data_IF_874896398029
#
_entry.id   IF_874896398029
#
_cell.length_a   1.000
_cell.length_b   1.000
_cell.length_c   1.000
_cell.angle_alpha   90.00
_cell.angle_beta   90.00
_cell.angle_gamma   90.00
#
_symmetry.space_group_name_H-M   'P 1'
#
loop_
_entity.id
_entity.type
_entity.pdbx_description
1 polymer ?
#
# COMPACT_ATOMS: atom_id res chain seq x y z
N UNK A 1 25.42 3.32 -8.39
CA UNK A 1 23.95 2.99 -8.89
C UNK A 1 23.18 4.41 -8.52
N UNK A 2 22.12 4.92 -9.46
CA UNK A 2 22.39 6.11 -9.42
C UNK A 2 20.38 6.41 -8.35
N UNK A 3 20.35 7.76 -8.41
CA UNK A 3 18.74 7.83 -7.28
C UNK A 3 17.76 6.88 -8.14
N UNK A 4 17.90 6.85 -9.72
CA UNK A 4 16.95 6.33 -10.20
C UNK A 4 16.82 4.83 -10.00
N UNK A 5 17.79 4.11 -9.85
CA UNK A 5 17.94 2.99 -9.91
C UNK A 5 17.29 2.03 -8.39
N UNK A 6 17.54 2.92 -7.43
CA UNK A 6 17.38 3.26 -6.19
C UNK A 6 15.72 3.06 -5.47
N UNK A 7 15.18 3.37 -6.15
CA UNK A 7 13.42 4.36 -6.41
C UNK A 7 12.56 2.99 -5.87
N UNK A 8 12.60 2.10 -7.23
CA UNK A 8 11.86 1.04 -6.60
C UNK A 8 12.06 0.17 -5.63
N UNK A 9 13.32 -0.01 -4.62
CA UNK A 9 13.59 -0.18 -3.20
C UNK A 9 12.88 0.99 -2.41
N UNK A 10 13.32 1.78 -2.64
CA UNK A 10 12.94 3.11 -1.50
C UNK A 10 11.65 3.68 -1.44
N UNK A 11 10.80 3.47 -2.49
CA UNK A 11 9.25 3.73 -2.73
C UNK A 11 8.20 2.34 -1.83
N UNK A 12 8.95 1.06 -2.78
CA UNK A 12 8.39 -0.05 -1.47
C UNK A 12 8.59 -0.26 -0.09
N UNK A 13 9.82 -0.17 0.71
CA UNK A 13 10.15 0.10 1.59
C UNK A 13 9.72 1.33 2.44
N UNK A 14 9.33 2.16 2.02
CA UNK A 14 9.06 3.42 2.82
C UNK A 14 6.83 3.26 2.70
N UNK A 15 6.65 2.92 1.46
CA UNK A 15 5.17 2.24 1.82
C UNK A 15 4.31 1.31 2.27
N UNK A 16 5.03 -0.26 2.80
CA UNK A 16 5.38 -1.00 3.43
C UNK A 16 5.55 -0.38 5.42
N UNK A 17 6.46 0.14 5.00
CA UNK A 17 6.57 1.25 6.52
C UNK A 17 5.32 1.36 6.71
N UNK A 18 4.99 2.74 5.67
CA UNK A 18 3.81 3.28 5.88
C UNK A 18 2.77 2.80 6.47
N UNK A 19 2.36 1.92 5.59
CA UNK A 19 0.98 1.22 5.37
C UNK A 19 0.61 0.01 6.76
N UNK A 20 1.99 -1.25 7.42
CA UNK A 20 2.51 -1.86 8.38
C UNK A 20 1.87 -0.63 9.88
N UNK A 21 2.47 0.91 9.81
CA UNK A 21 2.32 1.45 10.90
C UNK A 21 0.95 2.26 11.16
N UNK A 22 0.37 2.61 9.81
CA UNK A 22 -1.31 3.40 9.90
C UNK A 22 -2.00 2.30 10.27
N UNK A 23 -1.97 1.26 10.21
CA UNK A 23 -3.38 0.27 9.55
C UNK A 23 -3.45 -0.55 10.78
N UNK A 24 -4.19 0.02 11.83
CA UNK A 24 -4.61 -0.59 12.97
C UNK A 24 -5.53 -1.91 13.22
N UNK A 25 -5.04 -2.90 14.56
CA UNK A 25 -6.52 -3.73 14.62
C UNK A 25 -6.11 -4.93 13.51
N UNK A 26 -5.71 -4.53 12.61
CA UNK A 26 -5.26 -6.16 11.12
C UNK A 26 -3.82 -6.72 10.95
N UNK A 27 -3.42 -7.58 11.02
CA UNK A 27 -2.02 -7.95 10.55
C UNK A 27 -1.98 -7.78 9.03
N UNK A 28 -1.20 -7.24 8.73
CA UNK A 28 -0.33 -6.51 7.56
C UNK A 28 0.79 -7.60 6.99
N UNK A 29 0.37 -8.36 5.87
CA UNK A 29 1.23 -8.91 5.05
C UNK A 29 1.69 -8.03 3.81
N UNK A 30 3.16 -8.13 2.98
CA UNK A 30 3.40 -7.43 2.27
C UNK A 30 3.18 -8.86 1.46
N UNK A 31 2.83 -8.63 -0.09
CA UNK A 31 2.85 -9.64 -1.12
C UNK A 31 3.81 -10.40 -1.52
N UNK A 32 3.53 -11.41 -1.82
CA UNK A 32 4.31 -12.89 -1.69
C UNK A 32 5.27 -13.26 -0.67
N UNK A 33 4.83 -12.35 0.88
CA UNK A 33 5.24 -13.14 2.22
C UNK A 33 3.91 -14.43 2.55
N UNK A 34 5.01 -15.48 3.33
CA UNK A 34 4.06 -16.32 3.80
C UNK A 34 3.57 -15.69 5.02
N UNK A 35 2.49 -16.45 5.08
CA UNK A 35 1.40 -15.95 6.19
C UNK A 35 1.73 -17.00 7.15
N UNK A 36 2.04 -16.61 8.84
CA UNK A 36 2.55 -17.73 9.33
C UNK A 36 1.33 -18.14 9.95
N UNK A 37 0.15 -17.81 10.30
CA UNK A 37 -1.17 -17.63 10.75
C UNK A 37 -2.38 -17.36 10.30
N UNK A 38 -2.48 -18.70 9.62
CA UNK A 38 -3.63 -18.74 8.54
C UNK A 38 -5.04 -19.21 9.81
N UNK A 39 -4.57 -19.28 10.94
CA UNK A 39 -5.80 -19.65 11.94
C UNK A 39 -6.74 -17.94 12.13
N UNK A 40 -7.97 -18.11 11.11
CA UNK A 40 -9.12 -17.21 11.87
C UNK A 40 -8.65 -15.80 12.22
N UNK A 41 -8.09 -15.06 11.90
CA UNK A 41 -8.04 -13.19 11.80
C UNK A 41 -8.51 -12.50 10.52
N UNK A 42 -8.85 -11.29 10.21
CA UNK A 42 -9.02 -10.50 10.15
C UNK A 42 -7.73 -9.90 9.30
N UNK A 43 -7.10 -9.86 7.85
CA UNK A 43 -6.11 -9.46 7.55
C UNK A 43 -6.08 -8.58 6.49
N UNK A 44 -4.97 -7.93 6.30
CA UNK A 44 -4.69 -7.09 5.05
C UNK A 44 -3.19 -7.33 4.34
N UNK A 45 -3.30 -7.65 2.88
CA UNK A 45 -2.50 -8.19 1.81
C UNK A 45 -2.37 -6.53 1.60
N UNK A 46 -0.75 -6.13 1.58
CA UNK A 46 -0.22 -4.53 0.95
C UNK A 46 0.34 -5.17 -0.54
N UNK A 47 -0.16 -4.49 -1.70
CA UNK A 47 0.31 -4.99 -2.40
C UNK A 47 1.17 -3.49 -3.26
N UNK A 48 1.67 -3.63 -4.39
CA UNK A 48 2.43 -2.39 -4.36
C UNK A 48 3.08 -2.27 -5.89
N UNK A 49 2.38 -1.65 -6.95
CA UNK A 49 2.80 -1.60 -8.47
C UNK A 49 3.54 -0.91 -8.75
N UNK A 50 4.35 -0.80 -9.82
CA UNK A 50 5.40 -0.12 -9.76
C UNK A 50 6.47 0.03 -8.91
N UNK A 51 7.40 1.24 -9.13
CA UNK A 51 7.18 2.43 -9.24
C UNK A 51 7.58 2.51 -10.94
N UNK A 52 6.67 3.30 -11.56
CA UNK A 52 6.36 3.63 -12.63
C UNK A 52 7.08 5.31 -12.37
N UNK A 53 8.65 5.47 -13.65
CA UNK A 53 9.75 6.15 -13.44
C UNK A 53 9.70 6.92 -14.97
N UNK A 54 9.00 8.46 -14.92
CA UNK A 54 8.89 8.81 -16.29
C UNK A 54 9.89 10.47 -16.02
N UNK A 55 10.78 10.71 -16.98
CA UNK A 55 11.23 11.53 -17.17
C UNK A 55 10.21 12.85 -17.69
N UNK A 56 10.14 13.97 -16.65
CA UNK A 56 9.16 14.96 -17.38
C UNK A 56 10.24 15.91 -18.08
N UNK A 57 10.89 16.56 -17.75
CA UNK A 57 11.59 17.28 -18.34
C UNK A 57 13.07 17.15 -17.82
N UNK A 58 14.42 17.94 -18.63
CA UNK A 58 15.68 17.68 -18.01
C UNK A 58 15.47 18.31 -16.61
N UNK A 59 16.19 17.29 -15.47
CA UNK A 59 16.17 17.31 -14.21
C UNK A 59 15.08 17.18 -13.40
N UNK A 60 13.99 16.95 -13.99
CA UNK A 60 12.42 16.27 -13.43
C UNK A 60 12.17 14.80 -13.65
N UNK A 61 12.29 14.26 -12.80
CA UNK A 61 11.44 12.76 -12.98
C UNK A 61 10.16 13.22 -12.08
N UNK A 62 9.24 11.88 -12.76
CA UNK A 62 7.63 11.43 -11.85
C UNK A 62 7.94 9.90 -11.25
N UNK A 63 7.39 9.82 -10.86
CA UNK A 63 7.51 8.65 -9.80
C UNK A 63 5.83 7.80 -9.89
N UNK A 64 5.25 7.36 -9.58
CA UNK A 64 4.30 6.84 -9.54
C UNK A 64 4.05 5.30 -9.41
N UNK A 65 3.55 5.05 -8.39
CA UNK A 65 2.73 3.83 -7.49
C UNK A 65 1.44 4.07 -7.22
N UNK A 66 1.03 2.43 -7.56
CA UNK A 66 -0.41 2.29 -7.58
C UNK A 66 -0.09 1.03 -6.59
N UNK A 67 -1.31 1.48 -4.92
CA UNK A 67 -1.16 0.97 -3.55
C UNK A 67 -2.56 0.19 -3.55
N UNK A 68 -2.31 -1.00 -3.71
CA UNK A 68 -4.00 -2.08 -2.99
C UNK A 68 -3.42 -2.42 -1.75
N UNK A 69 -4.60 -2.51 -1.19
CA UNK A 69 -4.83 -3.39 0.16
C UNK A 69 -6.05 -4.35 -0.02
N UNK A 70 -5.71 -5.46 -0.07
CA UNK A 70 -6.69 -6.68 0.31
C UNK A 70 -6.90 -6.97 1.24
N UNK A 71 -7.96 -7.08 1.77
CA UNK A 71 -8.76 -7.17 2.78
C UNK A 71 -9.62 -8.36 3.29
N UNK A 72 -8.96 -9.50 4.08
CA UNK A 72 -9.65 -10.94 4.02
C UNK A 72 -10.74 -10.64 5.57
N UNK A 73 -12.18 -10.90 5.30
CA UNK A 73 -12.79 -10.88 6.57
C UNK A 73 -13.26 -12.10 6.73
N UNK A 74 -13.23 -12.76 7.63
CA UNK A 74 -13.66 -13.97 8.26
C UNK A 74 -15.04 -13.83 8.90
N UNK A 75 -15.84 -14.69 7.99
CA UNK A 75 -17.72 -14.46 8.29
C UNK A 75 -18.01 -14.50 9.39
N UNK A 76 -18.79 -14.41 10.38
CA UNK A 76 -19.02 -14.75 11.41
C UNK A 76 -20.66 -14.37 11.50
N UNK A 77 -21.37 -14.85 12.02
CA UNK A 77 -22.86 -14.91 12.15
C UNK A 77 -23.13 -13.89 13.73
N UNK A 78 -21.99 -13.43 13.57
CA UNK A 78 -22.04 -12.37 15.17
C UNK A 78 -22.12 -10.99 14.45
N UNK A 79 -21.44 -10.58 13.65
CA UNK A 79 -21.49 -9.42 12.72
C UNK A 79 -20.77 -9.12 11.19
N UNK A 80 -22.34 -8.51 10.79
CA UNK A 80 -22.82 -8.35 9.56
C UNK A 80 -21.91 -6.99 8.70
N UNK A 81 -21.35 -6.49 9.61
CA UNK A 81 -20.65 -5.37 9.33
C UNK A 81 -19.14 -5.58 9.61
N UNK A 82 -18.25 -6.47 9.56
CA UNK A 82 -17.33 -6.66 10.10
C UNK A 82 -16.37 -6.12 8.84
N UNK A 83 -16.87 -6.65 7.66
CA UNK A 83 -16.19 -6.12 6.35
C UNK A 83 -15.72 -4.65 6.58
N UNK A 84 -17.01 -3.84 6.71
CA UNK A 84 -16.63 -2.56 6.49
C UNK A 84 -15.98 -1.70 7.91
N UNK A 85 -16.32 -2.37 8.90
CA UNK A 85 -15.26 -1.94 9.73
C UNK A 85 -13.94 -1.91 9.80
N UNK A 86 -13.37 -3.14 8.99
CA UNK A 86 -12.18 -3.35 8.50
C UNK A 86 -11.94 -2.05 7.42
N UNK A 87 -12.55 -1.96 6.48
CA UNK A 87 -12.21 -0.82 5.79
C UNK A 87 -12.36 0.76 6.37
N UNK A 88 -13.01 0.68 7.63
CA UNK A 88 -12.45 2.06 8.28
C UNK A 88 -11.22 1.78 9.12
N UNK A 89 -10.48 1.12 9.50
CA UNK A 89 -9.32 0.88 9.70
C UNK A 89 -8.16 1.15 8.96
N UNK A 90 -8.10 0.59 7.14
CA UNK A 90 -7.77 0.60 6.47
C UNK A 90 -7.59 1.99 5.65
N UNK A 91 -8.81 2.51 5.60
CA UNK A 91 -9.04 3.51 4.09
C UNK A 91 -8.16 4.85 4.88
N UNK A 92 -7.49 5.30 6.07
CA UNK A 92 -7.13 6.48 6.35
C UNK A 92 -5.59 6.40 6.38
N UNK A 93 -4.60 4.41 6.15
CA UNK A 93 -3.73 4.48 5.91
C UNK A 93 -3.48 5.13 4.54
N UNK A 94 -4.39 5.59 3.31
CA UNK A 94 -4.42 6.22 2.22
C UNK A 94 -4.15 7.48 2.64
N UNK A 95 -2.76 7.80 2.90
CA UNK A 95 -2.78 9.18 2.94
C UNK A 95 -1.33 9.66 2.34
N UNK A 96 -0.62 10.89 1.72
CA UNK A 96 0.51 11.02 1.41
C UNK A 96 1.36 10.62 2.44
N UNK A 97 2.39 10.21 1.95
CA UNK A 97 3.54 9.59 2.87
C UNK A 97 4.91 9.86 2.26
N UNK A 98 6.10 10.07 3.29
CA UNK A 98 7.61 10.26 3.06
C UNK A 98 8.37 9.23 2.74
N UNK A 99 9.30 9.16 1.42
CA UNK A 99 9.83 8.11 0.93
C UNK A 99 11.49 8.54 1.76
N UNK A 100 11.93 7.80 1.78
CA UNK A 100 13.20 7.69 2.16
C UNK A 100 13.92 6.42 1.48
N UNK A 101 15.39 6.94 2.07
CA UNK A 101 16.38 5.78 1.23
C UNK A 101 17.04 4.81 2.36
N UNK A 102 15.55 3.82 2.53
CA UNK A 102 15.56 2.63 3.29
C UNK A 102 16.19 1.63 2.40
N UNK A 103 16.86 0.31 3.23
CA UNK A 103 17.52 -0.95 2.34
C UNK A 103 18.36 -1.98 3.00
N UNK A 104 18.70 -2.80 2.92
CA UNK A 104 19.37 -3.92 3.46
C UNK A 104 20.55 -2.40 4.23
N UNK A 105 21.38 -3.29 5.25
CA UNK A 105 22.30 -2.82 6.20
C UNK A 105 24.01 -2.62 5.79
N UNK A 106 23.61 -3.51 4.64
CA UNK A 106 25.07 -3.27 3.61
C UNK A 106 24.99 -2.17 2.36
N UNK A 107 24.18 -1.43 2.20
CA UNK A 107 23.78 -0.56 1.25
C UNK A 107 24.09 0.64 1.38
N UNK A 108 25.26 1.14 1.71
CA UNK A 108 25.61 2.69 1.59
C UNK A 108 24.95 4.08 1.37
N UNK A 109 23.82 3.56 0.50
CA UNK A 109 23.00 4.17 0.47
C UNK A 109 21.45 4.24 1.53
N UNK A 110 21.36 3.71 2.28
CA UNK A 110 20.51 3.27 3.26
C UNK A 110 20.86 4.44 4.56
N UNK A 111 20.81 5.29 4.19
CA UNK A 111 20.90 6.35 5.57
C UNK A 111 19.95 6.81 5.62
N UNK A 112 18.78 6.56 5.77
CA UNK A 112 17.65 6.88 5.87
C UNK A 112 17.47 8.46 6.02
N UNK A 113 17.51 9.42 4.65
CA UNK A 113 17.36 10.35 4.63
C UNK A 113 15.71 10.55 3.58
N UNK A 114 15.66 11.54 3.43
CA UNK A 114 13.90 11.72 2.85
C UNK A 114 14.27 12.01 1.47
N UNK A 115 13.53 11.39 0.72
CA UNK A 115 13.66 11.55 -1.06
C UNK A 115 12.34 12.33 -1.88
N UNK A 116 11.62 12.31 -1.10
CA UNK A 116 10.36 13.12 -1.14
C UNK A 116 8.84 12.55 -1.01
N UNK A 117 7.93 12.96 -1.32
CA UNK A 117 6.84 12.39 -0.82
C UNK A 117 5.62 12.00 -1.56
N UNK A 118 5.45 10.45 -1.42
CA UNK A 118 4.38 9.94 -2.48
C UNK A 118 3.20 11.15 -1.89
N UNK A 119 2.15 11.73 -2.54
CA UNK A 119 1.46 12.32 -2.95
C UNK A 119 0.21 11.54 -3.02
N UNK A 120 -0.77 11.34 -2.44
CA UNK A 120 -1.94 10.71 -3.19
C UNK A 120 -3.21 11.24 -3.72
N UNK A 121 -3.07 10.71 -5.39
CA UNK A 121 -3.76 11.76 -6.40
C UNK A 121 -5.41 11.10 -6.04
N UNK A 122 -5.98 12.50 -6.35
CA UNK A 122 -7.64 11.98 -6.95
C UNK A 122 -7.61 11.16 -7.61
N UNK A 123 -8.92 10.19 -7.70
CA UNK A 123 -9.13 9.35 -8.74
C UNK A 123 -9.67 10.39 -9.83
N UNK A 124 -10.26 9.71 -10.79
CA UNK A 124 -10.65 10.86 -12.06
C UNK A 124 -11.98 11.28 -11.87
N UNK A 125 -13.17 11.15 -10.81
CA UNK A 125 -14.02 11.55 -10.00
C UNK A 125 -13.61 12.42 -8.83
N UNK A 126 -13.27 13.79 -9.12
CA UNK A 126 -12.35 14.65 -8.25
C UNK A 126 -12.56 14.60 -6.42
N UNK A 127 -13.59 13.79 -6.51
CA UNK A 127 -14.20 13.59 -4.80
C UNK A 127 -13.33 12.80 -3.71
N UNK A 128 -12.99 11.96 -5.47
CA UNK A 128 -12.23 10.43 -4.22
C UNK A 128 -11.10 10.20 -4.39
N UNK A 129 -10.43 9.91 -3.30
CA UNK A 129 -9.00 9.60 -3.39
C UNK A 129 -8.60 8.30 -3.61
N UNK A 130 -9.91 7.44 -3.29
CA UNK A 130 -9.43 5.87 -2.44
C UNK A 130 -10.61 4.86 -3.29
N UNK A 131 -10.76 3.72 -3.75
CA UNK A 131 -11.53 2.93 -4.09
C UNK A 131 -11.94 2.00 -3.95
N UNK A 132 -12.44 1.58 -3.35
CA UNK A 132 -13.23 0.23 -2.50
C UNK A 132 -13.81 -0.63 -3.75
N UNK A 133 -13.66 -2.17 -3.90
CA UNK A 133 -14.15 -3.13 -4.50
C UNK A 133 -14.24 -4.13 -3.53
N UNK A 134 -16.02 -4.34 -3.66
CA UNK A 134 -15.69 -5.64 -3.08
C UNK A 134 -16.05 -6.44 -3.72
N UNK A 135 -15.35 -7.88 -3.53
CA UNK A 135 -15.59 -9.20 -4.28
C UNK A 135 -16.95 -9.97 -3.50
N UNK A 136 -17.14 -9.96 -2.17
CA UNK A 136 -17.92 -10.87 -1.29
C UNK A 136 -17.34 -11.95 -1.28
N UNK A 137 -18.01 -13.21 -1.19
CA UNK A 137 -17.22 -14.52 -0.75
C UNK A 137 -17.11 -15.05 -2.23
N UNK A 138 -15.54 -15.42 -2.69
CA UNK A 138 -15.35 -15.50 -3.54
C UNK A 138 -15.97 -17.51 -3.77
N UNK A 139 -14.94 -18.11 -2.27
CA UNK A 139 -15.49 -19.79 -2.40
C UNK A 139 -16.35 -19.94 -1.18
N UNK A 140 -18.14 -20.58 -1.59
CA UNK A 140 -18.84 -20.47 -0.53
C UNK A 140 -18.72 -21.52 0.75
N UNK A 141 -17.55 -22.95 0.59
CA UNK A 141 -16.88 -23.53 1.27
C UNK A 141 -16.21 -22.89 2.30
N UNK A 142 -15.66 -21.85 1.89
CA UNK A 142 -14.75 -20.63 2.97
C UNK A 142 -14.93 -19.51 3.07
N UNK A 143 -15.70 -19.59 4.96
CA UNK A 143 -15.89 -18.05 5.45
C UNK A 143 -15.47 -16.98 5.19
N UNK A 144 -14.89 -16.67 4.17
CA UNK A 144 -13.97 -15.56 3.98
C UNK A 144 -14.65 -14.48 2.89
N UNK A 145 -15.04 -13.12 3.34
CA UNK A 145 -15.14 -11.92 2.16
C UNK A 145 -13.93 -11.29 2.04
N UNK A 146 -14.11 -10.84 0.68
CA UNK A 146 -12.91 -10.34 0.34
C UNK A 146 -12.91 -8.95 -0.49
N UNK A 147 -12.37 -8.25 -0.47
CA UNK A 147 -12.13 -6.70 -0.66
C UNK A 147 -10.82 -6.22 -1.22
N UNK A 148 -10.98 -5.20 -1.65
CA UNK A 148 -9.54 -3.94 -2.53
C UNK A 148 -10.08 -3.02 -1.66
N UNK A 149 -8.89 -2.22 -1.14
CA UNK A 149 -9.35 -1.09 -1.28
C UNK A 149 -7.40 -0.22 -1.82
N UNK A 150 -7.88 0.84 -2.91
CA UNK A 150 -6.77 0.87 -4.13
C UNK A 150 -6.66 2.29 -3.93
N UNK A 151 -5.45 3.09 -4.45
CA UNK A 151 -5.24 4.63 -4.43
C UNK A 151 -3.92 4.76 -5.44
N UNK A 152 -3.48 5.91 -5.79
CA UNK A 152 -2.84 6.06 -7.14
C UNK A 152 -2.05 7.22 -6.48
N UNK A 153 -0.77 6.56 -6.12
CA UNK A 153 0.10 8.09 -6.00
C UNK A 153 1.48 8.44 -6.58
N UNK A 154 2.15 9.57 -6.52
CA UNK A 154 2.39 9.96 -7.17
C UNK A 154 3.74 11.24 -6.80
N UNK A 155 5.16 10.96 -6.77
CA UNK A 155 6.41 11.79 -6.24
C UNK A 155 7.08 12.77 -7.92
N UNK A 156 7.35 14.12 -7.66
CA UNK A 156 7.99 14.56 -8.37
C UNK A 156 9.40 14.94 -7.90
N UNK A 157 10.66 14.36 -8.02
CA UNK A 157 11.66 14.83 -8.10
C UNK A 157 12.79 15.44 -8.79
N UNK A 158 13.56 16.62 -8.23
CA UNK A 158 14.29 17.42 -8.93
C UNK A 158 16.13 16.33 -9.17
N UNK A 159 16.40 16.43 -9.91
CA UNK A 159 17.80 15.09 -10.02
C UNK A 159 18.92 16.30 -10.81
#
# INVERSE_FOLDING_TARGET
MSTRDKMPLWVFASACKHFNESITGLDVFNEGTTRANLDKQDWCELRIDGPWITDVSHGVIQVKTEINVLVGTVIDDKNLYRESINHTRVIPAFRSFKVYKYGPEDDVSNDGSCVGVMVLEPLRDQNKRVEVARFGQIDPAIRLLQSTIEGHFQMTIFV
#
